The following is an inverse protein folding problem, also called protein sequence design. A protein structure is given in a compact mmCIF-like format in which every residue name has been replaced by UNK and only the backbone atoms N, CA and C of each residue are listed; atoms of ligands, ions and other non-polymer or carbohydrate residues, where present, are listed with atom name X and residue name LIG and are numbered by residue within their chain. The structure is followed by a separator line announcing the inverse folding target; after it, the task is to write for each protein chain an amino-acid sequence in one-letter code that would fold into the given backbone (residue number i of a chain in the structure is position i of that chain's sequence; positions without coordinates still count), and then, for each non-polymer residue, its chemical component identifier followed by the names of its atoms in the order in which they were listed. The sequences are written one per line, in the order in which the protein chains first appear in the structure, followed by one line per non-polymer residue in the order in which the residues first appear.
data_IF_274451882808
#
_entry.id   IF_274451882808
#
_cell.length_a   1.000
_cell.length_b   1.000
_cell.length_c   1.000
_cell.angle_alpha   90.00
_cell.angle_beta   90.00
_cell.angle_gamma   90.00
#
_symmetry.space_group_name_H-M   'P 1'
#
loop_
_entity.id
_entity.type
_entity.pdbx_description
1 polymer ?
#
# COMPACT_ATOMS: atom_id res chain seq x y z
N UNK A 1 17.97 -34.37 -2.52
CA UNK A 1 17.92 -33.74 -0.95
C UNK A 1 16.62 -32.66 -1.12
N UNK A 2 15.59 -33.37 -0.03
CA UNK A 2 14.43 -32.81 -0.75
C UNK A 2 14.07 -31.25 0.00
N UNK A 3 14.53 -30.10 -0.92
CA UNK A 3 14.60 -28.89 -0.48
C UNK A 3 13.09 -28.05 0.22
N UNK A 4 13.04 -27.67 1.23
CA UNK A 4 11.57 -27.16 2.18
C UNK A 4 11.25 -26.51 1.80
N UNK A 5 10.52 -25.46 1.54
CA UNK A 5 9.84 -24.41 1.22
C UNK A 5 10.17 -23.53 2.37
N UNK A 6 10.53 -23.70 3.34
CA UNK A 6 10.52 -22.81 4.40
C UNK A 6 12.39 -22.06 4.06
N UNK A 7 12.73 -22.88 3.35
CA UNK A 7 14.50 -22.92 2.58
C UNK A 7 14.21 -21.62 1.52
N UNK A 8 13.00 -21.43 1.14
CA UNK A 8 13.09 -21.22 0.08
C UNK A 8 12.49 -19.18 -0.23
N UNK A 9 13.24 -18.63 -1.12
CA UNK A 9 13.03 -17.54 -1.04
C UNK A 9 11.55 -16.61 -1.08
N UNK A 10 10.80 -17.48 -2.06
CA UNK A 10 9.20 -17.37 -1.71
C UNK A 10 8.91 -17.39 0.10
N UNK A 11 9.50 -18.23 1.13
CA UNK A 11 8.89 -18.59 2.06
C UNK A 11 9.94 -17.10 2.98
N UNK A 12 10.74 -16.81 2.68
CA UNK A 12 11.51 -15.75 2.88
C UNK A 12 10.55 -13.80 3.13
N UNK A 13 10.34 -14.17 1.70
CA UNK A 13 9.25 -13.15 1.26
C UNK A 13 7.95 -12.99 1.86
N UNK A 14 7.27 -13.46 2.09
CA UNK A 14 6.28 -14.20 3.00
C UNK A 14 6.44 -13.78 4.07
N UNK A 15 7.62 -14.45 5.23
CA UNK A 15 7.85 -14.18 6.81
C UNK A 15 8.02 -12.62 6.55
N UNK A 16 8.71 -11.89 5.79
CA UNK A 16 8.99 -10.64 5.64
C UNK A 16 7.87 -9.37 5.78
N UNK A 17 6.80 -10.32 4.98
CA UNK A 17 5.97 -9.32 4.33
C UNK A 17 5.12 -9.49 5.53
N UNK A 18 5.40 -10.43 6.64
CA UNK A 18 4.09 -10.74 7.63
C UNK A 18 5.01 -9.81 9.11
N UNK A 19 6.34 -9.57 8.70
CA UNK A 19 7.15 -8.76 9.70
C UNK A 19 6.69 -7.43 9.51
N UNK A 20 6.58 -7.07 8.60
CA UNK A 20 6.40 -5.70 8.18
C UNK A 20 5.01 -5.10 7.95
N UNK A 21 4.20 -6.24 8.34
CA UNK A 21 2.72 -6.09 8.39
C UNK A 21 2.57 -5.92 10.06
N UNK A 22 3.38 -6.51 10.90
CA UNK A 22 3.13 -6.50 12.52
C UNK A 22 3.77 -5.25 12.70
N UNK A 23 5.42 -4.65 12.10
CA UNK A 23 5.87 -3.65 13.04
C UNK A 23 5.29 -2.51 12.52
N UNK A 24 4.38 -2.53 11.21
CA UNK A 24 3.35 -1.26 10.52
C UNK A 24 2.41 -1.17 11.72
N UNK A 25 1.53 -2.22 11.72
CA UNK A 25 0.75 -1.73 13.09
C UNK A 25 1.03 -1.40 14.13
N UNK A 26 1.98 -2.06 14.77
CA UNK A 26 2.84 -1.48 15.91
C UNK A 26 3.07 -0.31 15.70
N UNK A 27 3.82 0.28 14.72
CA UNK A 27 4.38 1.58 14.30
C UNK A 27 3.14 2.61 14.33
N UNK A 28 2.33 2.47 13.90
CA UNK A 28 1.03 3.46 13.73
C UNK A 28 0.35 3.65 15.00
N UNK A 29 0.28 2.66 16.27
CA UNK A 29 -0.09 2.31 17.04
C UNK A 29 0.90 3.41 18.37
N UNK A 30 1.70 3.10 17.81
CA UNK A 30 2.84 3.79 19.11
C UNK A 30 3.06 5.09 18.92
N UNK A 31 3.07 5.75 17.30
CA UNK A 31 2.84 7.31 17.07
C UNK A 31 1.36 7.99 16.84
N UNK A 32 0.43 7.14 17.19
CA UNK A 32 -0.94 7.52 17.34
C UNK A 32 -1.03 7.90 15.95
N UNK A 33 -1.32 7.28 15.05
CA UNK A 33 -1.24 7.69 13.41
C UNK A 33 -2.74 7.87 13.09
N UNK A 34 -3.73 7.55 13.89
CA UNK A 34 -5.29 7.46 14.34
C UNK A 34 -5.92 7.42 12.71
N UNK A 35 -5.31 6.43 11.73
CA UNK A 35 -5.58 5.67 10.84
C UNK A 35 -4.14 4.27 10.54
N UNK A 36 -5.34 3.28 10.01
CA UNK A 36 -4.41 1.91 9.79
C UNK A 36 -2.87 2.13 8.84
N UNK A 37 -1.92 1.89 8.54
CA UNK A 37 -1.19 1.44 7.18
C UNK A 37 -2.04 1.26 5.85
N UNK A 38 -3.12 0.34 6.18
CA UNK A 38 -3.56 0.22 4.63
C UNK A 38 -4.10 1.09 4.41
N UNK A 39 -5.09 2.25 5.09
CA UNK A 39 -5.27 3.43 4.88
C UNK A 39 -4.45 4.37 4.34
N UNK A 40 -3.42 4.79 4.89
CA UNK A 40 -2.10 5.54 4.98
C UNK A 40 -1.95 5.16 3.35
N UNK A 41 -1.27 3.43 3.31
CA UNK A 41 -1.09 3.49 1.91
C UNK A 41 -2.28 4.05 1.06
N UNK A 42 -3.43 4.04 0.67
CA UNK A 42 -4.71 4.84 0.15
C UNK A 42 -4.02 6.13 0.02
N UNK A 43 -4.00 6.87 0.93
CA UNK A 43 -4.02 8.31 1.02
C UNK A 43 -2.08 8.76 0.65
N UNK A 44 -1.29 7.87 0.97
CA UNK A 44 -0.25 8.22 0.30
C UNK A 44 -0.22 7.91 -1.93
N UNK A 45 -0.85 6.77 -2.09
CA UNK A 45 -1.33 6.73 -3.55
C UNK A 45 -2.02 7.82 -4.14
N UNK A 46 -2.59 8.52 -3.36
CA UNK A 46 -3.41 9.28 -4.05
C UNK A 46 -2.96 10.79 -3.55
N UNK A 47 -2.25 10.77 -2.54
CA UNK A 47 -1.40 12.20 -2.88
C UNK A 47 -0.09 11.92 -3.74
N UNK A 48 0.42 11.09 -4.30
CA UNK A 48 0.96 11.20 -5.71
C UNK A 48 0.27 11.19 -7.07
N UNK A 49 -0.61 10.34 -6.96
CA UNK A 49 -2.17 10.28 -8.09
C UNK A 49 -3.02 10.65 -7.48
N UNK A 50 -3.66 11.76 -7.49
CA UNK A 50 -4.48 12.58 -6.79
C UNK A 50 -5.84 12.24 -7.32
N UNK A 51 -6.42 11.72 -8.34
CA UNK A 51 -7.47 11.21 -8.77
C UNK A 51 -7.59 10.13 -9.55
N UNK A 52 -8.22 8.97 -9.68
CA UNK A 52 -8.17 7.76 -10.27
C UNK A 52 -9.30 6.86 -10.14
N UNK A 53 -9.72 5.80 -11.22
CA UNK A 53 -10.55 4.57 -10.94
C UNK A 53 -10.49 4.44 -9.69
N UNK A 54 -11.46 3.60 -8.86
CA UNK A 54 -11.60 3.18 -7.51
C UNK A 54 -10.73 1.55 -7.74
N UNK A 55 -11.18 1.06 -9.37
CA UNK A 55 -10.74 -0.39 -9.98
C UNK A 55 -9.21 -0.22 -10.04
N UNK A 56 -8.98 0.67 -10.27
CA UNK A 56 -7.20 0.95 -10.67
C UNK A 56 -6.59 1.41 -9.38
N UNK A 57 -7.16 2.04 -8.24
CA UNK A 57 -6.24 1.98 -6.92
C UNK A 57 -6.65 0.54 -6.47
N UNK A 58 -7.80 -0.22 -6.20
CA UNK A 58 -7.38 -1.86 -5.83
C UNK A 58 -6.35 -2.21 -6.61
N UNK A 59 -6.37 -2.10 -7.60
CA UNK A 59 -5.13 -3.23 -8.40
C UNK A 59 -3.57 -2.65 -7.80
N UNK A 60 -3.15 -1.60 -7.20
CA UNK A 60 -2.19 -0.88 -7.13
C UNK A 60 -1.86 -1.60 -5.86
N UNK A 61 -3.13 -1.25 -4.83
CA UNK A 61 -2.60 -1.74 -3.67
C UNK A 61 -2.88 -3.33 -3.47
N UNK A 62 -3.36 -3.54 -4.22
CA UNK A 62 -3.63 -5.28 -4.03
C UNK A 62 -4.40 -5.65 -3.27
N UNK A 63 -5.59 -5.41 -3.44
CA UNK A 63 -6.60 -5.78 -2.75
C UNK A 63 -8.26 -6.05 -3.62
N UNK A 64 -9.06 -6.60 -3.16
CA UNK A 64 -10.10 -7.01 -3.55
C UNK A 64 -11.44 -5.91 -3.84
N UNK A 65 -11.93 -6.01 -4.47
CA UNK A 65 -13.11 -4.56 -4.48
C UNK A 65 -13.89 -4.52 -3.17
N UNK A 66 -14.33 -5.37 -2.27
CA UNK A 66 -15.15 -5.30 -1.21
C UNK A 66 -14.25 -4.29 -0.29
N UNK A 67 -12.59 -5.22 0.13
CA UNK A 67 -11.63 -4.80 0.73
C UNK A 67 -11.22 -3.25 0.71
N UNK A 68 -11.26 -3.15 -0.40
CA UNK A 68 -11.28 -1.41 -1.54
C UNK A 68 -12.25 -0.80 -0.68
N UNK A 69 -13.07 -0.91 -1.15
CA UNK A 69 -14.52 0.00 -0.90
C UNK A 69 -15.12 0.01 0.60
N UNK A 70 -14.35 -0.99 1.50
CA UNK A 70 -14.32 -0.96 3.10
C UNK A 70 -12.99 0.24 3.58
N UNK A 71 -12.09 0.03 3.05
CA UNK A 71 -11.15 1.18 3.58
C UNK A 71 -11.85 2.66 3.04
N UNK A 72 -12.01 2.62 1.52
CA UNK A 72 -12.42 4.43 1.03
C UNK A 72 -13.83 4.91 1.76
N UNK A 73 -14.80 3.58 2.29
CA UNK A 73 -15.97 4.09 2.97
C UNK A 73 -15.57 4.67 4.60
N UNK A 74 -14.49 4.46 5.01
CA UNK A 74 -13.13 4.58 6.14
C UNK A 74 -12.94 6.13 6.14
N UNK A 75 -12.57 6.37 4.96
CA UNK A 75 -11.62 7.55 4.78
C UNK A 75 -12.65 8.71 4.21
N UNK A 76 -13.61 8.05 3.24
CA UNK A 76 -14.61 8.96 3.29
C UNK A 76 -15.76 9.72 4.41
N UNK A 77 -16.04 9.18 4.65
CA UNK A 77 -16.60 9.51 6.44
C UNK A 77 -15.43 9.93 7.59
N UNK A 78 -14.73 10.06 7.01
CA UNK A 78 -13.78 11.08 7.58
C UNK A 78 -12.85 12.30 7.01
N UNK A 79 -14.00 12.37 5.60
CA UNK A 79 -13.18 13.73 4.97
C UNK A 79 -12.31 13.49 4.36
N UNK A 80 -11.49 12.52 4.12
CA UNK A 80 -9.94 12.31 3.68
C UNK A 80 -9.82 12.10 2.58
N UNK A 81 -10.86 11.57 1.35
CA UNK A 81 -11.49 11.16 0.23
C UNK A 81 -12.88 11.58 -0.02
N UNK A 82 -12.72 11.48 -1.15
CA UNK A 82 -14.24 11.90 -1.98
C UNK A 82 -14.26 11.06 -3.00
N UNK A 83 -15.37 10.23 -3.35
CA UNK A 83 -16.12 9.47 -4.46
C UNK A 83 -17.02 10.36 -5.05
N UNK A 84 -16.75 10.33 -6.81
CA UNK A 84 -18.23 10.44 -7.42
C UNK A 84 -17.93 9.34 -8.48
N UNK A 85 -19.42 9.49 -9.32
CA UNK A 85 -19.96 8.58 -10.21
C UNK A 85 -19.13 9.30 -11.65
N UNK A 86 -18.64 8.66 -12.31
CA UNK A 86 -18.30 9.14 -13.90
C UNK A 86 -18.41 8.29 -15.22
N UNK A 87 -18.67 8.40 -16.53
CA UNK A 87 -18.88 7.26 -17.35
C UNK A 87 -17.34 7.43 -17.70
N UNK A 88 -16.72 6.20 -17.47
CA UNK A 88 -15.69 5.63 -18.75
C UNK A 88 -15.47 4.63 -19.77
N UNK A 89 -15.74 4.63 -21.14
CA UNK A 89 -16.09 3.87 -22.22
C UNK A 89 -17.51 3.24 -22.15
N UNK A 90 -18.36 4.30 -21.77
CA UNK A 90 -19.87 4.09 -21.70
C UNK A 90 -20.60 3.46 -20.77
N UNK A 91 -19.53 3.21 -19.61
CA UNK A 91 -19.59 2.34 -18.14
C UNK A 91 -19.75 3.27 -17.33
N UNK A 92 -20.49 3.08 -15.87
CA UNK A 92 -20.10 3.65 -14.70
C UNK A 92 -19.10 3.69 -14.32
N UNK A 93 -18.09 4.56 -13.50
CA UNK A 93 -16.97 4.26 -13.17
C UNK A 93 -17.12 5.08 -11.35
N UNK A 94 -16.77 4.18 -10.49
CA UNK A 94 -16.20 4.93 -9.54
C UNK A 94 -15.05 5.98 -9.44
N UNK A 95 -15.09 7.47 -9.05
CA UNK A 95 -13.21 7.79 -9.10
C UNK A 95 -13.44 8.23 -8.01
N UNK A 96 -12.18 7.99 -7.32
CA UNK A 96 -11.50 8.31 -6.08
C UNK A 96 -10.54 9.73 -6.05
N UNK A 97 -10.73 10.85 -5.57
CA UNK A 97 -9.72 11.78 -5.02
C UNK A 97 -9.37 12.39 -3.65
N UNK A 98 -8.32 12.36 -3.67
CA UNK A 98 -8.46 12.57 -2.11
C UNK A 98 -8.52 14.36 -2.17
N UNK A 99 -8.68 14.53 -0.62
CA UNK A 99 -9.00 15.95 -0.31
C UNK A 99 -7.74 16.72 0.37
N UNK A 100 -7.85 18.01 0.45
CA UNK A 100 -7.07 18.26 1.23
C UNK A 100 -6.79 18.02 2.81
N UNK A 101 -7.78 17.81 3.23
CA UNK A 101 -7.86 17.23 4.86
C UNK A 101 -7.23 15.80 4.45
N UNK A 102 -7.26 15.20 3.68
CA UNK A 102 -6.79 13.73 3.56
C UNK A 102 -4.74 13.86 2.89
N UNK A 103 -4.38 15.27 2.49
CA UNK A 103 -3.37 15.20 2.08
C UNK A 103 -2.79 15.52 3.05
N UNK A 104 -3.24 16.45 4.17
CA UNK A 104 -2.67 17.18 5.01
C UNK A 104 -2.67 15.93 6.56
N UNK A 105 -3.43 14.94 6.50
CA UNK A 105 -3.24 13.67 6.94
C UNK A 105 -2.13 12.91 6.96
N UNK A 106 -2.16 12.28 5.59
CA UNK A 106 -1.04 11.63 4.95
C UNK A 106 0.75 12.30 5.65
N UNK A 107 0.64 13.27 5.49
CA UNK A 107 2.20 14.23 5.08
C UNK A 107 2.04 14.10 7.06
N UNK A 108 0.76 14.60 8.07
CA UNK A 108 1.18 14.11 9.23
C UNK A 108 1.79 13.30 10.38
N UNK A 109 0.80 12.16 8.85
CA UNK A 109 1.23 10.37 9.63
C UNK A 109 2.62 10.36 9.21
N UNK A 110 3.04 10.68 8.09
CA UNK A 110 4.48 10.69 7.40
C UNK A 110 5.32 11.23 8.06
N UNK A 111 5.40 12.55 9.01
CA UNK A 111 6.27 13.07 9.70
C UNK A 111 6.44 12.19 11.28
N UNK A 112 5.58 11.87 11.65
CA UNK A 112 5.45 10.94 12.92
C UNK A 112 5.74 9.78 12.86
N UNK A 113 5.62 8.91 11.70
CA UNK A 113 6.63 7.39 11.28
C UNK A 113 7.71 7.63 10.84
N UNK A 114 8.48 8.83 10.49
CA UNK A 114 9.36 9.27 9.72
C UNK A 114 10.66 8.35 10.73
N UNK A 115 11.00 9.06 11.76
CA UNK A 115 11.90 8.73 13.15
C UNK A 115 12.22 7.14 12.65
N UNK A 116 11.29 6.55 12.69
CA UNK A 116 11.25 5.06 12.83
C UNK A 116 11.84 4.19 11.46
N UNK A 117 11.12 4.98 10.54
CA UNK A 117 12.23 4.46 9.38
C UNK A 117 13.56 4.71 8.50
N UNK A 118 13.78 6.14 9.20
CA UNK A 118 15.45 7.01 9.10
C UNK A 118 16.01 5.67 10.36
N UNK A 119 15.39 5.36 11.64
CA UNK A 119 16.53 4.53 12.06
C UNK A 119 16.62 3.05 10.96
N UNK A 120 15.77 2.47 10.77
CA UNK A 120 16.38 1.14 9.75
C UNK A 120 17.14 1.69 8.40
N UNK A 121 17.09 2.59 8.00
CA UNK A 121 17.46 3.21 6.96
C UNK A 121 19.31 3.53 7.38
N UNK A 122 19.42 3.65 8.45
CA UNK A 122 21.09 3.88 8.67
C UNK A 122 21.69 2.84 9.25
N UNK A 123 20.71 1.57 9.36
CA UNK A 123 21.35 0.57 9.60
C UNK A 123 21.23 -0.69 8.24
N UNK A 124 21.13 -0.21 7.25
CA UNK A 124 21.21 -1.17 6.17
C UNK A 124 21.38 0.45 4.97
N UNK A 125 22.36 -0.63 4.26
CA UNK A 125 23.04 0.24 2.95
C UNK A 125 21.97 0.48 1.44
N UNK A 126 22.04 1.72 1.56
CA UNK A 126 21.10 2.15 0.59
C UNK A 126 21.26 1.69 -0.87
N UNK A 127 22.44 0.92 -1.55
CA UNK A 127 22.63 0.48 -2.59
C UNK A 127 21.93 -1.09 -2.28
N UNK A 128 22.16 -1.10 -1.21
CA UNK A 128 21.49 -2.97 -1.37
C UNK A 128 19.72 -2.62 -1.03
N UNK A 129 19.43 -1.59 -0.30
CA UNK A 129 18.10 -1.17 -0.48
C UNK A 129 17.37 -1.46 -1.75
N UNK A 130 18.16 -0.72 -2.60
CA UNK A 130 17.43 -0.41 -3.81
C UNK A 130 17.29 -1.75 -4.49
N UNK A 131 18.62 -2.38 -4.77
CA UNK A 131 18.87 -3.35 -5.30
C UNK A 131 17.69 -4.74 -4.91
N UNK A 132 17.50 -4.68 -3.88
CA UNK A 132 16.52 -5.52 -3.25
C UNK A 132 14.83 -4.99 -3.67
N UNK A 133 14.76 -3.90 -4.01
CA UNK A 133 13.04 -3.28 -4.48
C UNK A 133 12.86 -3.81 -6.05
N UNK A 134 14.11 -3.43 -6.20
CA UNK A 134 14.55 -3.93 -8.23
C UNK A 134 14.33 -5.53 -8.15
N UNK A 135 14.69 -6.07 -7.95
CA UNK A 135 14.86 -7.40 -7.57
C UNK A 135 13.29 -8.06 -7.14
N UNK A 136 12.48 -7.52 -5.78
CA UNK A 136 11.45 -8.06 -5.66
C UNK A 136 10.21 -7.26 -6.79
N UNK A 137 10.52 -6.28 -7.54
CA UNK A 137 9.69 -5.44 -8.46
C UNK A 137 9.80 -6.60 -10.04
N UNK A 138 10.85 -7.00 -10.02
CA UNK A 138 10.92 -8.61 -11.51
C UNK A 138 10.48 -9.31 -11.06
N UNK A 139 10.66 -9.90 -9.94
CA UNK A 139 10.28 -10.97 -9.20
C UNK A 139 8.78 -10.96 -9.27
N UNK A 140 8.08 -10.27 -9.09
CA UNK A 140 6.57 -9.76 -9.51
C UNK A 140 5.88 -9.63 -10.85
N UNK A 141 6.86 -9.00 -11.80
CA UNK A 141 6.84 -9.23 -13.14
C UNK A 141 6.34 -10.69 -13.68
N UNK A 142 7.56 -11.49 -13.22
CA UNK A 142 7.95 -12.45 -14.06
C UNK A 142 6.76 -13.47 -13.30
N UNK A 143 6.07 -13.38 -11.85
CA UNK A 143 4.77 -14.52 -11.29
C UNK A 143 3.48 -13.85 -12.23
N UNK A 144 3.68 -12.72 -12.30
CA UNK A 144 2.30 -12.34 -13.16
C UNK A 144 2.29 -12.64 -14.95
N UNK A 145 3.35 -12.24 -15.04
CA UNK A 145 3.37 -13.45 -16.35
C UNK A 145 3.24 -15.16 -16.38
N UNK A 146 3.66 -15.32 -15.66
CA UNK A 146 2.91 -17.07 -15.28
C UNK A 146 1.47 -17.48 -14.91
N UNK A 147 0.70 -16.41 -14.08
CA UNK A 147 -0.53 -16.33 -13.45
C UNK A 147 -1.07 -15.11 -13.37
N UNK A 148 -2.20 -15.13 -14.72
CA UNK A 148 -2.92 -13.95 -14.28
C UNK A 148 -3.86 -13.93 -12.82
N UNK A 149 -3.03 -12.80 -11.74
CA UNK A 149 -3.70 -12.54 -10.95
C UNK A 149 -5.08 -12.01 -11.13
N UNK A 150 -5.75 -12.57 -10.06
CA UNK A 150 -7.22 -11.85 -10.39
C UNK A 150 -7.31 -11.15 -9.05
N UNK A 151 -7.66 -9.96 -9.38
CA UNK A 151 -8.21 -9.08 -7.86
C UNK A 151 -9.69 -8.64 -8.00
#
# INVERSE_FOLDING_TARGET
MQEHFTNTIFYQIELTAKYCKLLGSQVFEKYEAGITCEEYTVLDVLANSPKMCQRDLAKIILKDRANTGKLLDSLEKRSYVSRTLSIKNNRPVKIVEITDEGRKKAEDVLEKIKPHYLHVKEKINNSDVARVGDLLKELREIMDETLEIQI
#
